data_IF_392860726570
#
_entry.id   IF_392860726570
#
_cell.length_a   1.000
_cell.length_b   1.000
_cell.length_c   1.000
_cell.angle_alpha   90.00
_cell.angle_beta   90.00
_cell.angle_gamma   90.00
#
_symmetry.space_group_name_H-M   'P 1'
#
loop_
_entity.id
_entity.type
_entity.pdbx_description
1 polymer ?
#
# COMPACT_ATOMS: atom_id res chain seq x y z
N UNK A 1 -70.88 31.10 6.62
CA UNK A 1 -70.13 29.96 7.15
C UNK A 1 -68.79 30.42 6.97
N UNK A 2 -68.03 31.51 7.69
CA UNK A 2 -66.61 31.12 7.77
C UNK A 2 -65.29 30.48 6.70
N UNK A 3 -64.96 31.43 6.06
CA UNK A 3 -63.56 31.70 5.51
C UNK A 3 -62.61 31.28 6.20
N UNK A 4 -62.01 29.64 6.01
CA UNK A 4 -60.30 29.53 6.84
C UNK A 4 -59.36 29.99 6.58
N UNK A 5 -58.76 30.88 7.41
CA UNK A 5 -57.50 31.58 6.60
C UNK A 5 -56.19 30.93 6.64
N UNK A 6 -56.31 30.71 5.00
CA UNK A 6 -54.87 30.16 4.73
C UNK A 6 -53.85 31.17 4.43
N UNK A 7 -53.47 32.45 5.12
CA UNK A 7 -52.21 33.09 5.60
C UNK A 7 -51.73 32.58 6.78
N UNK A 8 -52.25 31.75 8.22
CA UNK A 8 -51.61 31.26 8.97
C UNK A 8 -51.08 29.99 9.06
N UNK A 9 -50.79 28.97 7.81
CA UNK A 9 -50.07 28.00 7.50
C UNK A 9 -49.07 28.17 6.95
N UNK A 10 -49.11 29.37 6.09
CA UNK A 10 -47.77 29.74 5.27
C UNK A 10 -46.64 30.31 6.03
N UNK A 11 -46.61 30.96 7.26
CA UNK A 11 -46.15 31.13 8.24
C UNK A 11 -45.47 30.55 9.13
N UNK A 12 -46.01 29.24 9.81
CA UNK A 12 -45.48 28.12 10.62
C UNK A 12 -44.33 27.25 10.03
N UNK A 13 -44.28 26.94 8.31
CA UNK A 13 -43.56 26.45 7.10
C UNK A 13 -42.10 27.10 7.02
N UNK A 14 -42.27 28.12 7.33
CA UNK A 14 -40.79 28.93 6.88
C UNK A 14 -40.14 29.37 8.02
N UNK A 15 -40.67 29.48 9.65
CA UNK A 15 -39.50 28.95 10.85
C UNK A 15 -38.85 27.64 10.98
N UNK A 16 -39.51 26.58 10.36
CA UNK A 16 -39.51 24.95 10.37
C UNK A 16 -38.19 24.79 9.33
N UNK A 17 -38.39 25.50 7.90
CA UNK A 17 -36.96 25.21 6.97
C UNK A 17 -35.94 26.18 7.29
N UNK A 18 -35.99 27.01 8.33
CA UNK A 18 -34.40 28.14 8.06
C UNK A 18 -33.61 27.18 9.22
N UNK A 19 -33.46 26.42 10.23
CA UNK A 19 -33.34 25.52 11.10
C UNK A 19 -32.66 24.32 10.77
N UNK A 20 -33.10 24.01 9.57
CA UNK A 20 -32.14 23.05 8.85
C UNK A 20 -30.98 22.83 8.09
N UNK A 21 -30.76 24.48 7.63
CA UNK A 21 -29.64 24.87 6.78
C UNK A 21 -28.66 25.22 8.07
N UNK A 22 -28.19 25.43 8.92
CA UNK A 22 -27.42 25.90 10.13
C UNK A 22 -27.01 25.05 10.95
N UNK A 23 -26.77 23.28 10.05
CA UNK A 23 -25.65 23.26 10.90
C UNK A 23 -24.49 23.50 9.98
N UNK A 24 -24.05 24.59 9.93
CA UNK A 24 -22.62 24.80 9.65
C UNK A 24 -21.99 24.02 9.99
N UNK A 25 -21.12 23.20 9.92
CA UNK A 25 -19.81 22.17 10.56
C UNK A 25 -19.11 23.05 10.70
N UNK A 26 -18.88 23.00 12.17
CA UNK A 26 -18.43 23.46 13.03
C UNK A 26 -16.29 23.66 12.39
N UNK A 27 -16.31 24.61 12.17
CA UNK A 27 -15.03 25.06 11.03
C UNK A 27 -14.06 23.71 12.34
N UNK A 28 -13.29 23.04 12.04
CA UNK A 28 -12.55 22.36 12.82
C UNK A 28 -11.68 23.82 13.37
N UNK A 29 -11.08 23.93 14.66
CA UNK A 29 -10.75 24.82 15.62
C UNK A 29 -9.67 24.65 15.23
N UNK A 30 -9.11 25.93 14.88
CA UNK A 30 -7.69 26.20 14.41
C UNK A 30 -6.69 25.79 15.20
N UNK A 31 -6.01 24.75 15.63
CA UNK A 31 -5.58 24.21 16.66
C UNK A 31 -5.77 22.38 16.56
N UNK A 32 -6.60 21.62 15.65
CA UNK A 32 -6.79 20.11 16.50
C UNK A 32 -5.25 19.61 15.65
N UNK A 33 -4.69 18.89 16.25
CA UNK A 33 -3.53 17.77 16.10
C UNK A 33 -3.96 16.45 15.89
N UNK A 34 -3.85 15.95 14.74
CA UNK A 34 -3.87 14.63 14.37
C UNK A 34 -2.99 14.05 14.29
N UNK A 35 -2.97 12.43 15.30
CA UNK A 35 -2.21 11.96 15.38
C UNK A 35 -2.04 10.29 14.75
N UNK A 36 -1.29 10.15 14.02
CA UNK A 36 -1.02 8.87 12.72
C UNK A 36 -0.39 7.77 13.34
N UNK A 37 -0.62 6.60 13.41
CA UNK A 37 -0.07 5.62 13.26
C UNK A 37 -0.01 4.71 11.55
N UNK A 38 1.47 4.65 11.55
CA UNK A 38 1.55 4.22 10.22
C UNK A 38 2.38 2.77 10.23
N UNK A 39 1.65 1.36 9.95
CA UNK A 39 2.62 0.45 9.38
C UNK A 39 2.54 0.33 7.57
N UNK A 40 3.21 -1.12 8.09
CA UNK A 40 3.54 -1.76 6.85
C UNK A 40 2.39 -2.94 6.10
N UNK A 41 2.77 -3.72 6.10
CA UNK A 41 1.84 -5.41 5.43
C UNK A 41 1.31 -6.07 6.35
N UNK A 42 0.28 -6.12 6.49
CA UNK A 42 -0.87 -7.46 7.39
C UNK A 42 -0.09 -8.75 6.56
N UNK A 43 0.56 -9.16 6.79
CA UNK A 43 0.91 -10.94 6.74
C UNK A 43 0.86 -11.96 7.58
N UNK A 44 -0.45 -11.08 7.63
CA UNK A 44 -1.01 -12.20 9.14
C UNK A 44 -2.38 -11.25 10.29
N UNK A 45 -2.08 -11.73 10.95
CA UNK A 45 -2.04 -13.34 11.40
C UNK A 45 -3.25 -14.12 10.25
N UNK A 46 -3.05 -14.82 10.15
CA UNK A 46 -3.92 -15.83 9.11
C UNK A 46 -4.71 -16.58 10.30
N UNK A 47 -4.50 -17.03 10.91
CA UNK A 47 -5.53 -18.02 11.85
C UNK A 47 -6.34 -17.44 12.54
N UNK A 48 -7.38 -18.18 12.51
CA UNK A 48 -8.80 -18.33 13.20
C UNK A 48 -8.42 -17.92 14.87
N UNK A 49 -7.49 -18.53 15.50
CA UNK A 49 -6.75 -18.80 16.53
C UNK A 49 -6.01 -18.27 17.38
N UNK A 50 -5.61 -16.80 16.47
CA UNK A 50 -4.38 -15.89 17.05
C UNK A 50 -5.09 -15.36 18.12
N UNK A 51 -4.02 -14.95 19.10
CA UNK A 51 -4.12 -14.96 20.35
C UNK A 51 -4.03 -13.35 20.34
N UNK A 52 -4.77 -12.34 20.04
CA UNK A 52 -4.68 -10.65 20.54
C UNK A 52 -4.40 -10.72 22.09
N UNK A 53 -4.38 -11.01 22.85
CA UNK A 53 -4.50 -10.76 24.06
C UNK A 53 -2.57 -11.04 24.55
N UNK A 54 -1.58 -11.74 23.10
CA UNK A 54 -0.57 -11.41 23.63
C UNK A 54 0.45 -10.71 24.28
N UNK A 55 1.13 -10.67 25.23
CA UNK A 55 1.39 -9.25 26.53
C UNK A 55 2.30 -8.19 25.49
N UNK A 56 3.21 -9.42 24.22
CA UNK A 56 4.41 -7.87 23.83
C UNK A 56 3.69 -7.42 22.85
N UNK A 57 2.67 -7.81 22.13
CA UNK A 57 1.82 -7.29 21.44
C UNK A 57 0.64 -5.79 21.94
N UNK A 58 0.88 -5.92 23.00
CA UNK A 58 0.05 -5.08 23.82
C UNK A 58 0.24 -3.67 23.40
N UNK A 59 1.74 -3.68 23.66
CA UNK A 59 2.75 -2.25 23.74
C UNK A 59 2.44 -1.90 22.34
N UNK A 60 2.40 -2.42 21.19
CA UNK A 60 2.16 -2.03 19.79
C UNK A 60 0.98 -1.39 19.80
N UNK A 61 -0.26 -2.12 19.98
CA UNK A 61 -1.93 -2.17 20.13
C UNK A 61 -1.80 -0.63 21.07
N UNK A 62 -1.05 -0.33 21.81
CA UNK A 62 -1.07 1.13 22.51
C UNK A 62 -0.52 1.93 21.36
N UNK A 63 0.22 1.92 20.80
CA UNK A 63 0.73 2.87 19.51
C UNK A 63 -0.61 3.23 18.67
N UNK A 64 -1.05 1.60 18.18
CA UNK A 64 -2.33 1.79 17.37
C UNK A 64 -3.23 2.85 17.91
N UNK A 65 -3.43 2.51 19.22
CA UNK A 65 -4.76 3.13 19.95
C UNK A 65 -4.76 4.64 20.59
N UNK A 66 -3.74 5.03 20.56
CA UNK A 66 -3.09 6.43 20.70
C UNK A 66 -3.40 7.36 19.50
N UNK A 67 -3.56 6.69 18.01
CA UNK A 67 -3.51 7.44 17.06
C UNK A 67 -5.13 7.26 16.61
N UNK A 68 -5.46 8.89 15.72
CA UNK A 68 -6.71 8.94 15.67
C UNK A 68 -7.02 8.12 13.89
N UNK A 69 -6.06 7.90 13.44
CA UNK A 69 -5.61 7.35 12.35
C UNK A 69 -4.46 6.39 12.37
N UNK A 70 -5.03 4.84 12.27
CA UNK A 70 -3.79 3.79 12.51
C UNK A 70 -4.17 3.29 11.15
N UNK A 71 -3.00 3.56 9.98
CA UNK A 71 -2.88 2.98 8.98
C UNK A 71 -2.02 1.30 8.39
N UNK A 72 -2.40 0.54 7.60
CA UNK A 72 -1.48 -0.36 7.30
C UNK A 72 -2.14 -1.00 5.54
N UNK A 73 -1.34 -1.86 5.35
CA UNK A 73 -1.43 -2.17 3.48
C UNK A 73 -2.24 -4.12 4.42
N UNK A 74 -3.43 -4.13 3.84
CA UNK A 74 -4.23 -5.52 4.17
C UNK A 74 -3.62 -6.18 3.16
N UNK A 75 -2.61 -7.29 2.77
CA UNK A 75 -1.96 -7.83 1.71
C UNK A 75 -2.51 -9.20 1.99
N UNK A 76 -3.27 -9.34 0.89
CA UNK A 76 -4.22 -10.33 1.15
C UNK A 76 -5.61 -10.02 0.87
N UNK A 77 -6.53 -11.44 1.14
CA UNK A 77 -7.71 -10.98 1.29
C UNK A 77 -8.38 -11.38 2.66
N UNK A 78 -9.59 -10.84 3.25
CA UNK A 78 -10.19 -10.88 4.26
C UNK A 78 -11.46 -11.45 4.34
N UNK A 79 -11.77 -12.78 4.47
CA UNK A 79 -12.60 -13.63 4.77
C UNK A 79 -12.60 -15.07 5.39
N UNK A 80 -13.71 -15.74 6.01
CA UNK A 80 -13.90 -16.96 6.42
C UNK A 80 -14.14 -18.09 4.65
N UNK A 81 -13.35 -19.14 5.17
CA UNK A 81 -13.22 -20.39 4.16
C UNK A 81 -14.75 -21.07 4.17
N UNK A 82 -15.68 -20.57 5.23
CA UNK A 82 -16.27 -21.92 5.30
C UNK A 82 -17.88 -20.78 4.94
N UNK A 83 -18.30 -21.33 4.07
CA UNK A 83 -19.36 -20.72 2.87
C UNK A 83 -19.38 -19.91 2.25
N UNK A 84 -17.73 -19.52 1.68
CA UNK A 84 -16.83 -18.95 0.61
C UNK A 84 -17.51 -19.84 -0.75
N UNK A 85 -17.85 -19.11 -1.86
CA UNK A 85 -18.62 -19.93 -3.07
C UNK A 85 -17.38 -19.31 -4.31
N UNK A 86 -16.38 -19.02 -4.03
CA UNK A 86 -14.99 -19.01 -4.98
C UNK A 86 -13.77 -19.76 -5.00
N UNK A 87 -13.10 -19.69 -5.42
CA UNK A 87 -11.93 -20.72 -6.14
C UNK A 87 -10.34 -19.73 -5.86
N UNK A 88 -9.35 -20.52 -5.84
CA UNK A 88 -8.08 -19.80 -5.73
C UNK A 88 -7.89 -19.61 -7.44
N UNK A 89 -7.77 -17.90 -7.86
CA UNK A 89 -7.78 -17.87 -9.03
C UNK A 89 -6.29 -16.95 -9.73
N UNK A 90 -5.20 -16.13 -8.77
CA UNK A 90 -4.27 -16.01 -9.42
C UNK A 90 -2.97 -16.28 -8.66
N UNK A 91 -2.02 -16.66 -9.12
CA UNK A 91 -0.96 -16.98 -8.76
C UNK A 91 0.15 -15.70 -9.02
N UNK A 92 0.87 -15.22 -7.67
CA UNK A 92 1.69 -14.49 -7.25
C UNK A 92 2.83 -15.25 -6.34
N UNK A 93 3.35 -16.45 -6.43
CA UNK A 93 4.33 -16.69 -6.44
C UNK A 93 4.66 -17.10 -4.53
N UNK A 94 3.30 -16.47 -3.85
CA UNK A 94 3.61 -16.74 -2.17
C UNK A 94 2.60 -17.33 -1.84
N UNK A 95 1.56 -17.80 -2.24
CA UNK A 95 0.65 -18.54 -2.04
C UNK A 95 -0.78 -17.35 -1.79
N UNK A 96 -2.01 -17.65 -1.40
CA UNK A 96 -3.13 -16.90 -0.83
C UNK A 96 -3.06 -16.55 0.45
N UNK A 97 -2.86 -15.13 0.62
CA UNK A 97 -2.75 -15.08 2.07
C UNK A 97 -4.27 -14.22 2.24
N UNK A 98 -4.80 -14.77 3.57
CA UNK A 98 -5.93 -14.89 4.20
C UNK A 98 -6.17 -14.55 5.18
N UNK A 99 -6.65 -13.34 5.53
CA UNK A 99 -7.08 -12.91 7.42
C UNK A 99 -8.48 -13.77 7.75
N UNK A 100 -8.37 -14.45 8.51
CA UNK A 100 -10.33 -14.36 8.85
C UNK A 100 -10.72 -13.49 9.76
N UNK A 101 -11.85 -13.22 9.46
CA UNK A 101 -12.83 -12.64 10.13
C UNK A 101 -12.92 -11.97 11.13
N UNK A 102 -11.92 -13.33 12.05
CA UNK A 102 -11.77 -13.06 13.72
C UNK A 102 -10.55 -12.33 13.96
N UNK A 103 -10.00 -12.21 12.87
CA UNK A 103 -8.55 -11.88 13.51
C UNK A 103 -8.49 -10.47 12.64
N UNK A 104 -9.53 -10.02 11.78
CA UNK A 104 -10.12 -8.97 11.34
C UNK A 104 -10.70 -8.05 12.38
N UNK A 105 -11.72 -8.56 13.06
CA UNK A 105 -12.19 -8.19 14.30
C UNK A 105 -11.42 -7.58 14.86
N UNK A 106 -10.40 -8.72 15.40
CA UNK A 106 -9.56 -7.76 16.42
C UNK A 106 -9.16 -6.96 16.26
N UNK A 107 -8.32 -7.03 14.62
CA UNK A 107 -6.99 -5.70 14.37
C UNK A 107 -8.16 -4.59 14.44
N UNK A 108 -9.17 -4.61 14.28
CA UNK A 108 -10.42 -3.44 13.88
C UNK A 108 -10.45 -2.97 15.27
N UNK A 109 -10.91 -3.99 16.48
CA UNK A 109 -10.72 -3.44 18.17
C UNK A 109 -9.65 -2.84 18.81
N UNK A 110 -8.30 -3.25 18.18
CA UNK A 110 -7.01 -2.89 18.38
C UNK A 110 -6.88 -1.33 17.92
N UNK A 111 -7.93 -1.31 17.37
CA UNK A 111 -7.48 0.27 16.31
C UNK A 111 -7.38 0.92 15.09
N UNK A 112 -7.04 -0.26 14.44
CA UNK A 112 -6.42 -0.08 12.99
C UNK A 112 -7.93 0.07 12.01
N UNK A 113 -7.96 0.72 11.29
CA UNK A 113 -9.44 1.89 10.94
C UNK A 113 -8.87 2.00 9.54
N UNK A 114 -8.11 2.43 8.95
CA UNK A 114 -7.23 2.43 7.68
C UNK A 114 -6.39 1.61 6.98
N UNK A 115 -7.07 1.21 5.55
CA UNK A 115 -6.66 0.31 4.70
C UNK A 115 -6.16 0.25 3.61
N UNK A 116 -4.80 0.27 3.34
CA UNK A 116 -4.69 -0.03 1.27
C UNK A 116 -4.92 -1.87 1.64
N UNK A 117 -6.26 -2.12 0.17
CA UNK A 117 -5.72 -3.02 -0.47
C UNK A 117 -6.06 -3.08 -1.97
N UNK A 118 -4.81 -1.95 -2.72
CA UNK A 118 -3.80 -2.42 -3.72
C UNK A 118 -2.48 -2.80 -3.46
N UNK A 119 -2.49 -4.26 -3.77
CA UNK A 119 -1.89 -4.89 -3.31
C UNK A 119 -1.71 -5.97 -4.74
N UNK A 120 -0.46 -7.14 -4.50
CA UNK A 120 -0.43 -8.37 -5.52
C UNK A 120 -1.50 -9.56 -5.49
N UNK A 121 -1.37 -9.64 -4.04
CA UNK A 121 -2.72 -10.47 -3.19
C UNK A 121 -4.18 -10.38 -3.20
N UNK A 122 -4.48 -8.95 -3.78
CA UNK A 122 -5.94 -8.83 -3.62
C UNK A 122 -6.86 -9.76 -4.61
N UNK A 123 -6.46 -10.11 -5.44
CA UNK A 123 -7.37 -10.94 -6.55
C UNK A 123 -6.61 -12.28 -6.43
N UNK A 124 -6.50 -12.63 -5.16
CA UNK A 124 -5.48 -14.32 -5.41
C UNK A 124 -7.09 -15.17 -5.30
N UNK A 125 -8.04 -14.34 -5.02
CA UNK A 125 -9.20 -15.23 -4.60
C UNK A 125 -10.24 -14.85 -5.63
N UNK A 126 -9.85 -14.56 -6.59
CA UNK A 126 -10.59 -13.55 -7.98
C UNK A 126 -11.36 -12.60 -7.24
N UNK A 127 -12.54 -12.44 -8.15
CA UNK A 127 -13.52 -11.20 -8.15
C UNK A 127 -14.31 -11.82 -6.71
N UNK A 128 -14.57 -13.39 -6.33
CA UNK A 128 -15.21 -13.69 -5.22
C UNK A 128 -14.56 -13.01 -4.38
N UNK A 129 -12.77 -13.34 -4.22
CA UNK A 129 -12.34 -12.77 -2.89
C UNK A 129 -12.58 -11.93 -2.55
N UNK A 130 -12.23 -10.95 -3.85
CA UNK A 130 -12.22 -9.44 -3.55
C UNK A 130 -13.59 -8.54 -2.97
N UNK A 131 -14.57 -9.53 -3.14
CA UNK A 131 -16.22 -8.81 -3.04
C UNK A 131 -16.13 -9.27 -1.54
N UNK A 132 -15.96 -10.54 -0.96
CA UNK A 132 -16.06 -11.15 -0.04
C UNK A 132 -15.06 -10.29 1.35
N UNK A 133 -13.99 -9.68 0.75
CA UNK A 133 -13.02 -8.85 1.67
C UNK A 133 -13.56 -7.41 1.64
N UNK A 134 -14.65 -6.67 0.63
CA UNK A 134 -14.87 -5.86 0.87
C UNK A 134 -16.30 -6.02 1.37
N UNK A 135 -16.82 -6.54 1.33
CA UNK A 135 -18.03 -7.13 2.24
C UNK A 135 -17.63 -7.00 3.80
N UNK A 136 -16.51 -7.96 3.81
CA UNK A 136 -16.13 -7.90 5.57
C UNK A 136 -15.20 -7.00 6.16
N UNK A 137 -14.81 -5.98 5.32
CA UNK A 137 -14.19 -4.96 5.69
C UNK A 137 -14.87 -3.56 5.99
N UNK A 138 -16.30 -3.73 5.49
CA UNK A 138 -17.24 -2.52 5.17
C UNK A 138 -17.81 -2.80 6.50
N UNK A 139 -18.10 -4.10 6.58
CA UNK A 139 -18.94 -4.75 7.88
C UNK A 139 -18.19 -4.40 9.19
N UNK A 140 -16.86 -4.70 9.06
CA UNK A 140 -16.31 -4.45 9.96
C UNK A 140 -15.94 -2.61 10.69
N UNK A 141 -16.16 -1.74 9.92
CA UNK A 141 -16.07 -0.34 9.67
C UNK A 141 -14.41 -0.02 9.28
N UNK A 142 -14.30 -0.59 8.72
CA UNK A 142 -12.60 -0.24 8.13
C UNK A 142 -12.87 0.79 7.36
N UNK A 143 -12.60 1.77 6.68
CA UNK A 143 -12.20 2.96 5.76
C UNK A 143 -10.64 2.01 4.93
N UNK A 144 -11.16 1.96 3.47
CA UNK A 144 -10.14 1.33 2.39
C UNK A 144 -10.05 1.81 1.25
N UNK A 145 -9.24 1.96 0.52
CA UNK A 145 -9.37 2.01 -0.86
C UNK A 145 -8.07 1.08 -1.86
N UNK A 146 -8.28 1.68 -3.26
CA UNK A 146 -7.16 0.76 -4.24
C UNK A 146 -7.61 -0.44 -4.52
N UNK A 147 -8.90 -0.69 -4.35
CA UNK A 147 -9.56 -2.16 -4.77
C UNK A 147 -11.14 -1.91 -5.27
N UNK A 148 -11.53 -1.79 -6.20
CA UNK A 148 -13.03 -2.06 -6.67
C UNK A 148 -13.61 -2.89 -7.52
N UNK A 149 -14.82 -2.71 -7.94
CA UNK A 149 -15.80 -3.45 -8.79
C UNK A 149 -15.60 -3.16 -9.96
N UNK A 150 -14.79 -2.13 -10.47
CA UNK A 150 -14.42 -1.21 -11.65
C UNK A 150 -13.59 -0.29 -11.09
N UNK A 151 -12.76 -0.16 -12.38
CA UNK A 151 -11.34 1.45 -12.47
C UNK A 151 -11.70 2.56 -11.47
N UNK A 152 -13.00 2.86 -11.84
CA UNK A 152 -13.12 4.18 -11.35
C UNK A 152 -13.39 4.36 -9.72
N UNK A 153 -14.26 2.66 -9.08
CA UNK A 153 -13.70 2.97 -7.85
C UNK A 153 -12.05 2.29 -7.26
N UNK A 154 -11.75 2.12 -7.63
CA UNK A 154 -10.77 1.35 -7.47
C UNK A 154 -9.42 2.18 -7.31
N UNK A 155 -9.59 3.84 -8.45
CA UNK A 155 -9.11 5.31 -8.39
C UNK A 155 -9.63 5.52 -7.20
N UNK A 156 -10.56 5.31 -6.76
CA UNK A 156 -12.11 6.50 -5.72
C UNK A 156 -10.75 6.73 -4.52
N UNK A 157 -10.61 7.88 -4.16
CA UNK A 157 -10.06 8.30 -2.71
C UNK A 157 -11.36 7.80 -1.87
N UNK A 158 -10.70 7.11 -0.86
CA UNK A 158 -11.53 7.35 0.92
C UNK A 158 -11.56 8.32 1.66
N UNK A 159 -12.29 8.88 2.60
CA UNK A 159 -12.46 9.69 3.56
C UNK A 159 -12.38 9.06 4.46
N UNK A 160 -11.53 9.10 5.73
CA UNK A 160 -12.05 8.69 7.27
C UNK A 160 -12.38 9.91 8.02
N UNK A 161 -13.16 9.88 8.61
CA UNK A 161 -13.49 11.20 9.61
C UNK A 161 -13.46 10.91 10.96
N UNK A 162 -12.42 11.86 11.40
CA UNK A 162 -11.99 11.62 13.16
C UNK A 162 -12.52 12.67 13.59
N UNK A 163 -12.92 12.25 15.19
CA UNK A 163 -13.39 13.82 16.01
C UNK A 163 -11.93 15.19 15.49
N UNK A 164 -11.37 15.06 15.05
CA UNK A 164 -9.83 15.61 15.05
C UNK A 164 -9.82 16.44 13.50
N UNK A 165 -10.62 15.55 12.72
CA UNK A 165 -10.20 16.13 10.90
C UNK A 165 -10.68 14.75 10.20
N UNK A 166 -10.59 15.28 9.27
CA UNK A 166 -10.66 14.33 7.68
C UNK A 166 -9.16 13.84 7.03
N UNK A 167 -9.29 12.65 7.14
CA UNK A 167 -7.93 12.34 6.47
C UNK A 167 -8.43 11.18 5.31
N UNK A 168 -7.86 11.52 3.82
CA UNK A 168 -8.09 10.74 2.94
C UNK A 168 -6.99 9.92 2.39
N UNK A 169 -7.51 8.96 1.86
CA UNK A 169 -6.39 7.68 1.25
C UNK A 169 -6.81 6.61 0.26
N UNK A 170 -5.58 7.64 -0.96
CA UNK A 170 -5.52 7.04 -1.99
C UNK A 170 -4.85 6.04 -2.22
N UNK A 171 -4.89 4.58 -2.86
CA UNK A 171 -4.44 3.72 -2.96
C UNK A 171 -3.93 2.90 -4.20
N UNK A 172 -2.76 2.41 -4.14
CA UNK A 172 -2.32 2.13 -5.89
C UNK A 172 -1.46 0.45 -5.53
N UNK A 173 -1.33 0.26 -6.50
CA UNK A 173 -0.59 -1.12 -6.83
C UNK A 173 0.38 -0.97 -8.06
N UNK A 174 1.91 -0.96 -8.06
CA UNK A 174 2.75 -1.61 -9.84
C UNK A 174 3.04 -2.94 -9.62
N UNK A 175 3.17 -4.00 -8.44
CA UNK A 175 3.42 -5.01 -8.59
C UNK A 175 1.80 -5.71 -8.52
N UNK A 176 1.95 -6.58 -9.66
CA UNK A 176 0.56 -7.24 -9.72
C UNK A 176 -0.01 -8.25 -10.48
N UNK A 177 -0.34 -9.57 -10.68
CA UNK A 177 -0.41 -10.20 -11.84
C UNK A 177 -1.57 -9.94 -12.83
N UNK A 178 -0.93 -9.98 -14.09
CA UNK A 178 -1.35 -9.69 -15.38
C UNK A 178 -3.26 -9.56 -15.41
N UNK A 179 -3.94 -9.93 -14.65
CA UNK A 179 -5.43 -10.18 -14.52
C UNK A 179 -6.12 -9.32 -13.30
N UNK A 180 -5.21 -8.86 -12.54
CA UNK A 180 -5.55 -8.17 -11.06
C UNK A 180 -5.37 -6.99 -11.27
N UNK A 181 -5.48 -5.68 -12.35
CA UNK A 181 -6.03 -4.18 -12.36
C UNK A 181 -7.39 -4.13 -12.80
N UNK A 182 -7.85 -3.21 -12.31
CA UNK A 182 -9.44 -2.84 -12.40
C UNK A 182 -10.03 -2.23 -13.94
N UNK A 183 -10.79 -2.77 -14.52
CA UNK A 183 -11.32 -2.71 -15.67
C UNK A 183 -12.49 -1.68 -16.19
N UNK A 184 -12.50 -0.49 -16.88
CA UNK A 184 -13.68 -0.08 -17.27
C UNK A 184 -14.66 -0.77 -18.16
N UNK A 185 -15.55 -1.18 -18.45
CA UNK A 185 -16.84 -1.03 -18.90
C UNK A 185 -16.15 -1.05 -20.37
N UNK A 186 -16.92 -1.51 -21.41
CA UNK A 186 -16.54 -1.58 -22.44
C UNK A 186 -17.49 -1.76 -23.79
N UNK A 187 -17.55 -1.52 -24.95
CA UNK A 187 -19.28 -1.55 -25.92
C UNK A 187 -19.43 -3.17 -25.64
N UNK A 188 -20.80 -3.98 -25.20
CA UNK A 188 -20.80 -5.37 -25.27
C UNK A 188 -19.60 -5.82 -23.97
N UNK A 189 -18.97 -5.59 -22.99
CA UNK A 189 -18.52 -6.30 -21.83
C UNK A 189 -18.66 -4.99 -20.77
N UNK A 190 -18.86 -6.11 -19.55
CA UNK A 190 -18.76 -5.35 -18.04
C UNK A 190 -17.26 -4.85 -17.48
N UNK A 191 -17.71 -4.11 -16.15
CA UNK A 191 -16.40 -3.58 -16.17
C UNK A 191 -15.43 -4.85 -15.70
N UNK A 192 -14.19 -4.89 -14.94
CA UNK A 192 -13.42 -5.87 -14.37
C UNK A 192 -13.21 -5.02 -13.09
N UNK A 193 -13.86 -6.37 -11.52
CA UNK A 193 -13.22 -5.92 -10.90
C UNK A 193 -11.62 -5.97 -10.43
N UNK A 194 -10.66 -4.88 -9.62
CA UNK A 194 -9.66 -5.51 -9.38
C UNK A 194 -8.58 -3.94 -8.61
N UNK A 195 -7.45 -3.83 -8.60
CA UNK A 195 -6.95 -3.06 -8.05
C UNK A 195 -6.51 -2.01 -9.10
N UNK A 196 -6.24 -0.68 -7.91
CA UNK A 196 -5.77 0.71 -8.64
C UNK A 196 -4.51 0.08 -9.22
N UNK A 197 -4.08 0.58 -10.78
CA UNK A 197 -2.82 -0.10 -11.14
C UNK A 197 -2.01 0.91 -11.21
N UNK A 198 -0.69 0.93 -11.04
CA UNK A 198 0.84 1.68 -11.66
C UNK A 198 1.07 0.52 -12.58
N UNK A 199 0.86 0.43 -14.16
CA UNK A 199 1.54 -0.34 -15.12
C UNK A 199 3.17 0.33 -14.61
N UNK A 200 4.03 -1.07 -14.87
CA UNK A 200 5.48 -0.70 -15.13
C UNK A 200 6.18 -1.34 -15.47
N UNK A 201 7.22 -1.22 -16.23
CA UNK A 201 7.99 -2.16 -17.01
C UNK A 201 9.33 -2.06 -16.51
N UNK A 202 10.12 -3.48 -16.76
CA UNK A 202 11.83 -3.18 -16.75
C UNK A 202 12.45 -2.65 -17.64
N UNK A 203 13.38 -2.17 -17.81
CA UNK A 203 14.01 -1.57 -19.27
C UNK A 203 15.27 -1.91 -19.09
N UNK A 204 15.79 -3.29 -19.76
CA UNK A 204 17.58 -3.51 -20.07
C UNK A 204 17.95 -2.30 -20.61
N UNK A 205 18.91 -1.56 -19.97
CA UNK A 205 19.98 -0.59 -20.88
C UNK A 205 21.22 -1.45 -20.80
N UNK A 206 21.75 -1.04 -22.38
CA UNK A 206 22.43 -1.95 -23.43
C UNK A 206 23.09 -1.07 -24.01
N UNK A 207 24.44 -1.15 -24.39
CA UNK A 207 25.57 -0.56 -25.25
C UNK A 207 24.84 -1.25 -26.56
N UNK A 208 26.21 -0.24 -27.48
CA UNK A 208 25.65 -0.72 -28.57
C UNK A 208 26.19 -2.20 -29.60
N UNK A 209 26.81 -2.88 -28.44
CA UNK A 209 27.60 -4.19 -28.94
C UNK A 209 26.49 -5.42 -28.55
N UNK A 210 26.05 -4.90 -27.42
CA UNK A 210 25.08 -5.82 -26.51
C UNK A 210 23.92 -5.78 -27.43
N UNK A 211 23.37 -4.74 -27.90
CA UNK A 211 21.88 -4.46 -28.69
C UNK A 211 22.48 -5.15 -30.29
N UNK A 212 23.24 -5.02 -30.67
CA UNK A 212 23.80 -5.89 -31.68
C UNK A 212 23.88 -7.28 -31.83
N UNK A 213 24.11 -7.53 -30.92
CA UNK A 213 23.89 -9.15 -30.32
C UNK A 213 22.81 -10.00 -29.83
N UNK A 214 21.73 -8.63 -29.27
CA UNK A 214 20.40 -9.14 -29.30
C UNK A 214 19.68 -9.25 -30.48
N UNK A 215 19.63 -8.33 -31.41
CA UNK A 215 19.33 -8.09 -32.63
C UNK A 215 19.47 -9.60 -33.55
N UNK A 216 21.16 -9.61 -33.48
CA UNK A 216 21.53 -11.27 -34.57
C UNK A 216 21.10 -12.39 -33.34
N UNK A 217 20.69 -12.40 -32.14
CA UNK A 217 20.08 -13.57 -31.38
C UNK A 217 18.52 -13.52 -32.20
N UNK A 218 17.95 -12.71 -31.81
CA UNK A 218 16.65 -12.88 -32.01
C UNK A 218 15.90 -12.78 -33.98
N UNK A 219 16.65 -12.45 -34.88
CA UNK A 219 16.83 -13.27 -35.66
C UNK A 219 16.78 -14.45 -36.04
N UNK A 220 17.66 -14.81 -35.32
CA UNK A 220 18.32 -16.55 -35.73
C UNK A 220 17.38 -17.40 -34.64
N UNK A 221 16.76 -17.42 -33.77
CA UNK A 221 15.70 -17.61 -32.84
C UNK A 221 13.95 -17.64 -34.02
N UNK A 222 14.09 -16.41 -35.16
CA UNK A 222 12.40 -16.32 -35.45
C UNK A 222 12.10 -15.68 -34.98
N UNK A 223 12.23 -14.55 -33.96
CA UNK A 223 11.67 -13.53 -33.23
C UNK A 223 11.03 -12.46 -34.38
N UNK A 224 9.42 -12.72 -34.85
CA UNK A 224 8.84 -12.05 -35.93
C UNK A 224 8.12 -11.32 -34.61
N UNK A 225 7.95 -10.56 -33.99
CA UNK A 225 7.60 -9.36 -33.36
C UNK A 225 7.59 -8.47 -34.82
N UNK A 226 6.54 -7.83 -35.72
CA UNK A 226 5.60 -7.17 -36.28
C UNK A 226 6.68 -5.95 -36.93
N UNK A 227 8.11 -5.78 -36.21
CA UNK A 227 9.19 -5.27 -36.87
C UNK A 227 10.81 -5.51 -36.22
N UNK A 228 11.20 -6.05 -36.61
CA UNK A 228 12.64 -6.47 -35.85
C UNK A 228 13.64 -5.19 -36.41
N UNK A 229 13.54 -4.57 -35.51
CA UNK A 229 14.47 -3.46 -35.51
C UNK A 229 15.68 -3.37 -36.63
N UNK A 230 16.25 -2.82 -37.18
CA UNK A 230 17.70 -2.98 -37.94
C UNK A 230 18.46 -2.83 -37.02
N UNK A 231 19.69 -3.02 -37.38
CA UNK A 231 20.98 -2.85 -36.70
C UNK A 231 21.51 -1.57 -35.49
N UNK A 232 20.93 -0.38 -36.24
CA UNK A 232 21.00 1.11 -35.80
C UNK A 232 19.58 1.23 -34.77
N UNK A 233 19.21 -0.06 -33.74
CA UNK A 233 18.05 -0.24 -32.83
C UNK A 233 18.35 0.50 -31.92
N UNK A 234 17.59 1.82 -31.56
CA UNK A 234 17.39 2.02 -30.01
C UNK A 234 16.78 1.52 -28.96
N UNK A 235 16.08 0.70 -29.56
CA UNK A 235 14.93 0.00 -29.08
C UNK A 235 15.01 -1.64 -29.44
N UNK A 236 14.51 -2.60 -28.27
CA UNK A 236 14.34 -3.89 -28.43
C UNK A 236 13.36 -4.75 -27.99
N UNK A 237 12.34 -4.81 -28.59
CA UNK A 237 11.68 -6.09 -27.33
C UNK A 237 11.67 -7.44 -28.12
N UNK A 238 11.82 -8.47 -26.97
CA UNK A 238 12.08 -9.28 -27.08
C UNK A 238 10.76 -10.35 -26.13
N UNK A 239 9.95 -11.12 -26.54
CA UNK A 239 8.91 -11.43 -25.57
C UNK A 239 8.24 -10.33 -24.92
N UNK A 240 8.54 -10.34 -23.41
CA UNK A 240 7.91 -9.42 -22.50
C UNK A 240 9.23 -8.61 -21.85
N UNK A 241 10.79 -8.92 -22.34
CA UNK A 241 11.78 -7.73 -22.21
C UNK A 241 11.98 -6.89 -22.89
N UNK A 242 12.01 -5.78 -22.64
CA UNK A 242 12.38 -4.34 -23.03
C UNK A 242 14.24 -4.35 -22.97
N UNK A 243 14.79 -3.85 -24.47
CA UNK A 243 16.13 -3.59 -24.00
C UNK A 243 16.08 -2.01 -24.73
N UNK A 244 17.29 -1.09 -24.18
CA UNK A 244 17.43 0.11 -24.76
C UNK A 244 18.51 0.85 -25.08
N UNK A 245 18.76 1.11 -25.59
CA UNK A 245 20.54 1.71 -26.01
C UNK A 245 20.97 2.87 -25.20
N UNK A 246 21.44 2.58 -24.31
CA UNK A 246 21.89 3.27 -23.29
C UNK A 246 23.57 3.62 -23.02
N UNK A 247 24.54 4.81 -23.02
CA UNK A 247 25.43 4.62 -22.84
C UNK A 247 26.34 4.29 -21.53
N UNK A 248 25.53 3.55 -20.44
CA UNK A 248 25.71 2.67 -19.87
C UNK A 248 24.95 1.72 -19.60
N UNK A 249 25.29 0.19 -19.45
CA UNK A 249 24.78 -0.70 -19.29
C UNK A 249 23.86 -0.64 -18.19
N UNK A 250 23.08 -1.41 -17.58
CA UNK A 250 22.00 -0.82 -16.81
C UNK A 250 20.80 -1.65 -16.91
N UNK A 251 19.94 -1.29 -15.38
CA UNK A 251 18.29 -1.35 -15.31
C UNK A 251 17.90 0.01 -15.13
N UNK A 252 16.53 0.38 -15.83
CA UNK A 252 15.29 1.77 -15.76
C UNK A 252 14.26 0.55 -15.36
N UNK A 253 13.44 1.54 -15.13
CA UNK A 253 11.92 1.24 -15.14
C UNK A 253 11.18 2.49 -16.11
N UNK A 254 10.08 2.23 -16.67
CA UNK A 254 9.32 2.70 -17.60
C UNK A 254 7.82 2.51 -17.14
N UNK A 255 6.90 3.78 -16.47
CA UNK A 255 5.78 3.81 -16.18
C UNK A 255 4.86 4.00 -16.73
N UNK A 256 3.38 3.63 -16.71
CA UNK A 256 2.69 4.40 -17.73
C UNK A 256 2.33 5.44 -17.44
N UNK A 257 2.44 6.51 -18.21
CA UNK A 257 1.75 7.84 -18.11
C UNK A 257 0.28 8.20 -18.28
N UNK A 258 -0.71 7.35 -18.65
CA UNK A 258 -1.90 7.07 -18.27
C UNK A 258 -1.77 6.84 -17.06
N UNK A 259 -1.74 5.95 -16.24
CA UNK A 259 -1.74 5.24 -14.68
C UNK A 259 -1.29 6.45 -13.48
N UNK A 260 0.10 7.11 -14.34
CA UNK A 260 0.61 8.26 -13.61
C UNK A 260 -0.08 9.59 -13.45
N UNK A 261 -0.44 9.91 -14.39
CA UNK A 261 -2.01 11.17 -14.54
C UNK A 261 -3.08 10.88 -13.92
N UNK A 262 -3.63 9.42 -14.03
CA UNK A 262 -4.77 9.31 -12.93
C UNK A 262 -4.47 9.02 -11.53
N UNK A 263 -3.27 8.55 -11.48
CA UNK A 263 -3.14 8.53 -9.74
C UNK A 263 -2.97 9.95 -8.77
N UNK A 264 -2.10 10.96 -9.91
CA UNK A 264 -2.02 12.50 -9.78
C UNK A 264 -3.23 13.19 -9.24
N UNK A 265 -4.58 12.78 -10.29
CA UNK A 265 -5.44 13.25 -10.45
C UNK A 265 -6.53 13.01 -9.26
N UNK A 266 -6.59 11.62 -9.14
CA UNK A 266 -6.66 11.02 -7.64
C UNK A 266 -6.29 11.65 -6.57
N UNK A 267 -5.07 11.76 -5.96
CA UNK A 267 -4.29 12.58 -4.84
C UNK A 267 -5.01 14.43 -5.11
N UNK A 268 -5.24 14.62 -6.37
CA UNK A 268 -5.50 16.25 -6.17
C UNK A 268 -7.32 16.17 -5.76
N UNK A 269 -7.92 15.38 -5.89
CA UNK A 269 -9.42 15.25 -5.88
C UNK A 269 -9.34 15.00 -4.37
N UNK A 270 -8.79 13.97 -3.70
CA UNK A 270 -8.49 13.51 -2.29
C UNK A 270 -7.95 15.05 -1.75
N UNK A 271 -7.25 15.69 -2.22
CA UNK A 271 -7.16 17.18 -1.21
C UNK A 271 -8.08 18.01 -1.40
N UNK A 272 -9.16 18.31 -1.80
CA UNK A 272 -10.55 18.92 -1.92
C UNK A 272 -11.42 18.27 -1.50
N UNK A 273 -11.27 17.24 -0.61
CA UNK A 273 -12.02 15.94 0.63
C UNK A 273 -11.80 16.46 2.02
N UNK A 274 -10.23 16.29 2.15
CA UNK A 274 -9.59 16.21 3.69
C UNK A 274 -8.74 16.71 3.91
N UNK A 275 -8.51 16.89 5.09
CA UNK A 275 -7.36 17.91 5.74
C UNK A 275 -5.75 17.59 5.75
N UNK A 276 -6.15 16.09 5.68
CA UNK A 276 -4.70 15.45 5.69
C UNK A 276 -4.70 14.32 4.49
N UNK A 277 -3.59 13.94 3.32
CA UNK A 277 -3.55 13.34 2.39
C UNK A 277 -2.55 12.07 1.98
N UNK A 278 -3.23 11.22 2.54
CA UNK A 278 -2.15 9.45 2.26
C UNK A 278 -2.04 8.78 1.28
N UNK A 279 -1.40 8.83 0.32
CA UNK A 279 -1.06 8.18 -0.91
C UNK A 279 -0.40 6.95 -0.83
N UNK A 280 -0.58 5.73 -0.71
CA UNK A 280 -0.40 4.32 -0.42
C UNK A 280 0.05 3.51 -1.63
N UNK A 281 1.43 2.53 -1.61
CA UNK A 281 1.66 2.17 -3.36
C UNK A 281 2.48 0.62 -2.57
N UNK A 282 1.58 -0.58 -3.22
CA UNK A 282 2.49 -1.45 -2.86
C UNK A 282 3.36 -2.05 -4.43
N UNK A 283 4.44 -2.01 -4.08
CA UNK A 283 5.40 -1.94 -5.13
C UNK A 283 6.80 -2.39 -4.53
N UNK A 284 6.99 -3.15 -5.39
CA UNK A 284 8.40 -4.47 -5.09
C UNK A 284 9.56 -3.98 -6.30
N UNK A 285 9.24 -3.18 -7.01
CA UNK A 285 10.65 -3.01 -7.81
C UNK A 285 11.35 -1.58 -7.20
N UNK A 286 12.62 -2.12 -7.28
CA UNK A 286 14.07 -1.99 -6.92
C UNK A 286 14.94 -1.27 -8.19
N UNK A 287 16.00 -0.96 -7.94
CA UNK A 287 17.13 -0.08 -8.75
C UNK A 287 17.79 -1.35 -9.14
N UNK A 288 18.40 -2.18 -8.89
CA UNK A 288 18.71 -3.67 -9.30
C UNK A 288 17.28 -4.68 -9.31
N UNK A 289 16.76 -4.28 -9.65
CA UNK A 289 15.05 -5.51 -9.41
C UNK A 289 15.30 -6.69 -8.34
N UNK A 290 16.61 -6.45 -7.71
CA UNK A 290 16.65 -7.36 -6.70
C UNK A 290 15.62 -7.00 -5.33
N UNK A 291 14.86 -8.60 -4.54
CA UNK A 291 13.91 -8.15 -3.50
C UNK A 291 14.69 -7.47 -2.72
N UNK A 292 15.90 -7.78 -2.13
CA UNK A 292 16.62 -7.05 -1.01
C UNK A 292 16.91 -5.80 -1.13
N UNK A 293 17.09 -5.06 -2.71
CA UNK A 293 17.75 -4.06 -3.24
C UNK A 293 17.55 -2.97 -1.74
N UNK A 294 17.79 -2.58 -0.68
CA UNK A 294 17.14 -1.18 -0.80
C UNK A 294 16.71 -0.10 -1.03
N UNK A 295 17.51 0.37 -2.09
CA UNK A 295 17.54 1.39 -3.25
C UNK A 295 16.43 1.25 -4.43
N UNK A 296 15.19 2.40 -3.99
CA UNK A 296 13.91 2.45 -4.45
C UNK A 296 14.18 2.37 -6.12
N UNK A 297 13.44 2.07 -7.24
CA UNK A 297 13.74 2.41 -8.42
C UNK A 297 13.12 3.71 -8.78
N UNK A 298 14.20 3.93 -9.96
CA UNK A 298 14.23 4.84 -10.12
C UNK A 298 12.77 5.98 -10.90
N UNK A 299 12.04 4.90 -11.08
CA UNK A 299 10.45 5.86 -11.41
C UNK A 299 10.17 6.29 -9.70
N UNK A 300 10.39 5.70 -8.40
CA UNK A 300 9.77 6.02 -7.58
C UNK A 300 9.74 7.57 -6.93
N UNK A 301 11.16 8.09 -6.79
CA UNK A 301 11.50 9.04 -6.29
C UNK A 301 10.43 10.19 -6.92
N UNK A 302 10.82 10.68 -8.25
CA UNK A 302 9.96 11.37 -9.00
C UNK A 302 8.58 11.36 -8.97
N UNK A 303 7.58 9.92 -9.17
CA UNK A 303 6.26 10.07 -9.04
C UNK A 303 6.16 10.77 -7.53
N UNK A 304 6.92 9.90 -6.83
CA UNK A 304 6.40 10.18 -5.01
C UNK A 304 6.05 11.79 -4.97
N UNK A 305 7.66 12.68 -5.26
CA UNK A 305 7.54 13.88 -5.43
C UNK A 305 6.55 14.76 -6.03
N UNK A 306 6.04 14.11 -6.95
CA UNK A 306 4.65 14.68 -7.87
C UNK A 306 3.74 14.72 -6.97
N UNK A 307 3.49 13.62 -6.38
CA UNK A 307 2.04 13.01 -5.92
C UNK A 307 2.37 14.18 -4.54
N UNK A 308 3.20 14.50 -3.75
CA UNK A 308 3.81 15.75 -2.80
C UNK A 308 2.89 17.25 -3.35
N UNK A 309 3.38 17.56 -4.89
CA UNK A 309 3.09 18.34 -5.09
C UNK A 309 1.39 18.82 -5.76
N UNK A 310 1.04 17.30 -5.92
CA UNK A 310 -0.33 17.06 -6.08
C UNK A 310 -1.38 17.56 -5.16
N UNK A 311 -0.50 17.45 -3.62
CA UNK A 311 -1.37 17.62 -2.26
C UNK A 311 -1.12 16.25 -1.64
N UNK A 312 -0.62 15.13 -1.79
CA UNK A 312 -0.45 14.28 -0.61
C UNK A 312 0.43 14.86 0.63
N UNK A 313 -0.02 14.71 1.80
CA UNK A 313 0.54 14.95 2.58
C UNK A 313 1.33 13.95 3.41
N UNK A 314 1.13 12.51 3.18
CA UNK A 314 2.25 11.44 3.05
C UNK A 314 2.30 10.73 2.59
N UNK A 315 3.45 10.17 1.74
CA UNK A 315 3.94 8.58 0.89
C UNK A 315 4.20 7.74 1.62
N UNK A 316 3.77 6.69 1.40
CA UNK A 316 4.22 5.29 2.13
C UNK A 316 4.09 4.03 0.98
N UNK A 317 4.95 3.53 0.86
CA UNK A 317 5.45 2.27 -0.29
C UNK A 317 5.43 1.40 0.91
N UNK A 318 4.93 -0.16 0.19
CA UNK A 318 5.07 -0.93 0.80
C UNK A 318 5.30 -2.53 0.19
N UNK A 319 5.77 -3.42 0.45
CA UNK A 319 5.87 -4.78 -0.39
C UNK A 319 7.00 -5.29 -0.07
N UNK A 320 8.35 -4.73 0.05
CA UNK A 320 9.68 -5.03 -0.16
C UNK A 320 9.68 -5.90 1.78
N UNK A 321 8.75 -5.95 2.30
CA UNK A 321 8.84 -6.35 3.40
C UNK A 321 10.22 -6.14 4.82
N UNK A 322 10.40 -5.17 3.48
CA UNK A 322 12.17 -4.69 4.68
C UNK A 322 11.63 -3.33 4.75
N UNK A 323 12.25 -2.63 6.25
CA UNK A 323 11.84 -1.18 6.62
C UNK A 323 13.15 -0.49 5.48
N UNK A 324 12.99 0.42 4.57
CA UNK A 324 13.80 1.41 3.87
C UNK A 324 13.93 2.56 4.88
N UNK A 325 14.30 3.87 3.37
CA UNK A 325 14.43 4.74 3.70
C UNK A 325 13.45 5.75 4.00
N UNK A 326 13.38 7.12 4.39
CA UNK A 326 12.84 8.20 4.97
C UNK A 326 13.52 9.48 4.20
N UNK A 327 12.23 9.99 3.14
CA UNK A 327 12.79 11.19 2.69
C UNK A 327 11.76 12.06 3.35
N UNK A 328 12.34 13.48 3.52
CA UNK A 328 11.41 14.43 3.75
C UNK A 328 11.25 15.77 2.89
N UNK A 329 10.30 15.25 1.62
CA UNK A 329 10.36 16.25 0.90
C UNK A 329 9.29 17.64 0.77
N UNK A 330 9.61 18.89 0.85
CA UNK A 330 9.05 19.83 1.25
C UNK A 330 8.09 19.91 2.38
N UNK A 331 9.10 19.21 3.29
CA UNK A 331 8.31 18.92 4.78
C UNK A 331 7.43 18.04 4.97
N UNK A 332 7.25 17.06 3.78
CA UNK A 332 6.50 15.83 3.97
C UNK A 332 7.35 14.68 4.26
N UNK A 333 6.64 13.65 4.99
CA UNK A 333 6.95 12.17 4.89
C UNK A 333 6.90 11.14 4.04
N UNK A 334 7.86 10.88 2.72
CA UNK A 334 7.86 9.81 2.31
C UNK A 334 8.82 8.55 2.69
N UNK A 335 7.64 7.16 2.86
CA UNK A 335 8.55 6.26 3.69
C UNK A 335 8.36 5.69 2.17
N UNK A 336 9.75 5.13 1.99
CA UNK A 336 10.36 4.33 0.91
C UNK A 336 9.99 2.62 0.81
N UNK A 337 9.62 2.28 1.90
CA UNK A 337 9.38 0.81 2.85
C UNK A 337 9.16 0.92 4.30
N UNK A 338 8.00 0.40 4.36
CA UNK A 338 7.76 0.20 5.77
C UNK A 338 7.93 -1.19 6.67
N UNK A 339 7.93 -1.79 5.53
CA UNK A 339 8.68 -3.59 5.90
C UNK A 339 6.98 -3.89 6.59
N UNK A 340 6.67 -4.85 7.34
CA UNK A 340 5.51 -5.60 7.47
C UNK A 340 5.48 -5.03 9.21
N UNK A 341 3.59 -5.14 9.36
CA UNK A 341 3.21 -4.93 10.43
C UNK A 341 2.92 -6.26 11.10
N UNK A 342 2.55 -6.97 10.14
CA UNK A 342 2.45 -8.77 11.01
C UNK A 342 3.06 -9.49 10.47
N UNK A 343 3.60 -10.43 10.38
CA UNK A 343 4.63 -11.61 9.77
C UNK A 343 4.34 -12.91 9.80
N UNK A 344 3.47 -13.56 9.69
CA UNK A 344 2.77 -14.92 9.92
C UNK A 344 3.78 -15.93 8.79
N UNK A 345 4.79 -15.56 9.05
CA UNK A 345 5.45 -16.46 7.73
C UNK A 345 6.55 -17.72 8.89
N UNK A 346 6.53 -18.53 8.26
CA UNK A 346 7.88 -19.55 9.03
C UNK A 346 9.14 -19.31 8.14
N UNK A 347 10.29 -19.18 8.95
CA UNK A 347 11.59 -18.81 8.47
C UNK A 347 11.67 -19.21 7.06
N UNK A 348 11.45 -20.77 7.05
CA UNK A 348 11.80 -21.51 6.19
C UNK A 348 10.83 -21.80 5.21
N UNK A 349 10.50 -21.60 3.85
CA UNK A 349 9.11 -21.92 3.25
C UNK A 349 9.43 -23.09 2.30
N UNK A 350 8.09 -23.84 2.10
CA UNK A 350 8.28 -24.56 0.84
C UNK A 350 7.17 -24.16 -0.13
N UNK A 351 8.17 -23.79 -1.05
CA UNK A 351 7.14 -23.12 -2.69
C UNK A 351 7.14 -24.61 -2.99
N UNK A 352 6.14 -25.08 -3.56
CA UNK A 352 5.88 -25.89 -4.58
C UNK A 352 5.35 -25.24 -5.75
N UNK A 353 6.32 -25.73 -6.56
CA UNK A 353 6.34 -24.94 -7.93
C UNK A 353 5.03 -25.75 -8.59
N UNK A 354 4.05 -25.26 -9.32
CA UNK A 354 2.63 -25.67 -10.06
C UNK A 354 3.62 -26.40 -11.82
N UNK A 355 4.20 -27.41 -11.75
CA UNK A 355 4.89 -28.05 -13.29
C UNK A 355 4.42 -29.50 -13.15
N UNK A 356 4.96 -30.01 -14.21
CA UNK A 356 4.79 -31.35 -14.50
C UNK A 356 5.86 -32.20 -14.02
N UNK A 357 6.97 -31.25 -13.16
CA UNK A 357 7.77 -32.08 -12.40
C UNK A 357 7.76 -30.85 -10.99
N UNK A 358 6.60 -31.38 -9.97
CA UNK A 358 6.69 -30.40 -8.76
C UNK A 358 7.36 -30.16 -7.68
N UNK A 359 8.07 -29.69 -7.91
CA UNK A 359 10.06 -29.59 -7.64
C UNK A 359 9.38 -28.62 -6.17
N UNK A 360 8.93 -28.65 -5.07
CA UNK A 360 9.21 -28.45 -3.67
C UNK A 360 10.95 -27.75 -3.37
N UNK A 361 10.74 -26.23 -3.95
CA UNK A 361 11.87 -25.56 -3.23
C UNK A 361 11.46 -25.24 -1.95
N UNK A 362 12.86 -25.31 -1.25
CA UNK A 362 12.97 -25.11 0.21
C UNK A 362 13.56 -24.01 -0.15
N UNK A 363 12.91 -22.22 0.61
CA UNK A 363 13.57 -21.51 0.82
C UNK A 363 13.44 -20.90 2.10
N UNK A 364 14.92 -20.15 2.71
CA UNK A 364 15.01 -19.42 3.53
C UNK A 364 14.62 -17.97 3.47
N UNK A 365 13.68 -17.32 3.68
CA UNK A 365 13.45 -16.14 3.92
C UNK A 365 14.72 -15.08 4.58
N UNK A 366 14.36 -13.87 4.14
CA UNK A 366 15.52 -13.11 4.43
C UNK A 366 15.56 -12.56 5.89
N UNK A 367 16.80 -12.31 6.69
CA UNK A 367 16.79 -12.09 8.01
C UNK A 367 15.91 -10.91 8.20
N UNK A 368 15.85 -9.75 7.62
CA UNK A 368 15.48 -8.59 7.46
C UNK A 368 14.10 -8.76 7.65
N UNK A 369 13.12 -9.47 7.17
CA UNK A 369 12.03 -9.35 6.69
C UNK A 369 11.38 -9.65 8.41
N UNK A 370 12.36 -10.28 8.98
CA UNK A 370 11.74 -10.51 10.96
C UNK A 370 12.00 -9.62 11.59
N UNK A 371 12.47 -8.08 10.96
CA UNK A 371 12.38 -7.02 11.17
C UNK A 371 11.84 -5.46 10.68
N UNK A 372 11.03 -5.09 11.37
CA UNK A 372 10.27 -4.12 11.54
C UNK A 372 10.15 -2.87 11.72
N UNK A 373 9.41 -1.80 11.68
CA UNK A 373 9.14 -0.79 12.01
C UNK A 373 8.02 -0.09 11.74
N UNK A 374 7.18 0.49 12.68
CA UNK A 374 6.04 0.95 12.80
C UNK A 374 6.25 2.79 12.91
N UNK A 375 5.92 3.92 12.36
CA UNK A 375 5.43 5.10 12.11
C UNK A 375 5.03 5.62 13.49
N UNK A 376 4.74 6.44 14.21
CA UNK A 376 4.08 7.42 14.34
C UNK A 376 4.30 8.86 14.13
N UNK A 377 3.36 9.44 13.44
CA UNK A 377 3.32 11.03 13.56
C UNK A 377 2.55 12.04 13.77
N UNK A 378 2.83 12.70 13.91
CA UNK A 378 1.88 14.41 14.54
C UNK A 378 1.73 15.44 13.59
N UNK A 379 0.84 15.63 13.30
CA UNK A 379 0.56 16.86 12.48
C UNK A 379 -0.49 18.12 13.07
N UNK A 380 -0.47 19.25 12.87
CA UNK A 380 -0.93 20.77 13.27
C UNK A 380 -1.16 21.18 11.60
N UNK A 381 -2.77 21.18 11.44
CA UNK A 381 -2.93 21.13 10.11
C UNK A 381 -2.28 20.13 9.01
N UNK A 382 -1.88 20.92 7.78
CA UNK A 382 -1.05 19.78 7.20
C UNK A 382 0.49 19.78 7.71
N UNK A 383 1.23 20.95 8.67
CA UNK A 383 2.56 20.96 9.15
C UNK A 383 2.95 19.24 10.15
N UNK A 384 3.68 18.71 9.83
CA UNK A 384 4.64 17.36 10.20
C UNK A 384 5.31 18.34 11.25
N UNK A 385 4.99 17.79 12.73
CA UNK A 385 5.64 18.15 14.08
C UNK A 385 6.26 16.88 14.44
N UNK A 386 6.02 16.28 14.42
CA UNK A 386 6.53 14.75 15.16
C UNK A 386 6.48 13.46 14.16
N UNK A 387 7.18 12.87 14.06
CA UNK A 387 7.91 11.60 13.63
C UNK A 387 8.70 10.85 14.43
N UNK A 388 8.23 9.33 14.90
CA UNK A 388 8.98 8.37 14.89
C UNK A 388 9.14 7.32 14.49
N UNK A 389 10.17 6.37 14.33
CA UNK A 389 9.55 5.08 14.51
C UNK A 389 10.01 3.89 15.69
N UNK A 390 9.15 3.24 15.74
CA UNK A 390 9.34 1.90 16.51
C UNK A 390 9.44 0.75 16.09
N UNK A 391 11.17 0.41 16.02
CA UNK A 391 11.31 -0.77 15.75
C UNK A 391 10.33 -1.47 16.22
N UNK A 392 10.34 -2.64 15.29
CA UNK A 392 9.66 -3.96 15.35
C UNK A 392 10.47 -5.50 15.51
N UNK A 393 10.41 -6.35 16.15
CA UNK A 393 10.43 -7.89 15.79
C UNK A 393 9.01 -8.58 15.75
N UNK A 394 9.37 -9.95 15.39
CA UNK A 394 8.12 -11.12 15.11
C UNK A 394 8.51 -12.22 15.50
N UNK A 395 7.48 -12.29 16.58
CA UNK A 395 6.97 -13.87 17.13
C UNK A 395 7.20 -14.61 15.93
N UNK A 396 8.29 -15.47 16.40
CA UNK A 396 8.79 -16.61 15.20
C UNK A 396 8.06 -17.76 16.25
N UNK A 397 7.92 -18.06 17.11
CA UNK A 397 7.06 -18.94 17.98
C UNK A 397 6.13 -19.88 16.96
N UNK A 398 6.34 -21.28 16.72
CA UNK A 398 4.89 -21.85 16.20
C UNK A 398 3.27 -21.42 17.22
N UNK A 399 2.45 -21.32 16.78
CA UNK A 399 1.39 -21.00 17.54
C UNK A 399 0.15 -19.95 17.54
N UNK A 400 -0.39 -19.39 17.86
CA UNK A 400 -1.48 -18.77 17.74
C UNK A 400 -0.80 -17.13 18.18
N UNK A 401 0.09 -16.69 18.04
CA UNK A 401 1.37 -15.75 18.31
C UNK A 401 2.46 -15.63 17.39
N UNK A 402 2.91 -16.69 16.49
CA UNK A 402 3.35 -16.72 14.74
C UNK A 402 2.72 -15.06 14.50
N UNK A 403 3.99 -14.66 13.98
CA UNK A 403 4.14 -13.17 13.11
C UNK A 403 3.24 -11.77 14.24
N UNK A 404 3.32 -11.83 15.06
CA UNK A 404 3.00 -11.01 15.95
C UNK A 404 4.33 -10.07 16.08
N UNK A 405 4.01 -8.70 15.67
CA UNK A 405 4.92 -7.49 16.44
C UNK A 405 5.39 -7.71 17.60
N UNK A 406 6.46 -7.24 17.83
CA UNK A 406 7.16 -6.50 19.55
C UNK A 406 7.36 -5.23 19.21
N UNK A 407 7.40 -4.59 20.45
CA UNK A 407 9.05 -3.25 19.89
C UNK A 407 10.38 -4.13 19.99
N UNK A 408 11.46 -4.25 19.79
CA UNK A 408 12.19 -4.54 19.95
C UNK A 408 13.07 -4.31 20.74
N UNK A 409 13.59 -4.82 21.65
CA UNK A 409 14.41 -4.81 23.46
C UNK A 409 15.71 -4.25 22.60
N UNK A 410 16.72 -4.29 23.76
CA UNK A 410 18.06 -3.56 23.88
C UNK A 410 19.05 -4.73 23.09
N UNK A 411 18.64 -5.71 22.83
CA UNK A 411 19.36 -6.87 21.93
C UNK A 411 19.13 -6.45 20.03
N UNK A 412 18.04 -5.68 19.78
CA UNK A 412 17.82 -5.68 18.17
C UNK A 412 17.57 -3.87 17.65
N UNK A 413 17.09 -3.46 18.97
CA UNK A 413 16.34 -1.80 18.40
C UNK A 413 17.50 -1.37 17.94
N UNK A 414 18.91 -0.97 18.73
CA UNK A 414 20.21 -0.42 18.13
C UNK A 414 20.90 -0.56 16.69
N UNK A 415 20.30 -2.01 16.25
CA UNK A 415 20.69 -2.28 14.89
C UNK A 415 19.25 -1.74 13.73
N UNK A 416 17.94 -2.38 14.14
CA UNK A 416 17.06 -1.39 13.19
C UNK A 416 16.94 -0.05 13.30
N UNK A 417 17.27 0.74 13.95
CA UNK A 417 17.33 2.00 14.12
C UNK A 417 18.53 3.11 13.00
N UNK A 418 20.16 2.17 13.53
CA UNK A 418 20.75 1.92 12.35
C UNK A 418 20.53 2.01 11.26
N UNK A 419 20.28 0.31 10.48
CA UNK A 419 19.69 0.59 9.47
C UNK A 419 18.96 1.45 8.87
N UNK A 420 17.59 2.25 9.53
CA UNK A 420 16.40 3.20 9.02
C UNK A 420 17.36 4.47 8.89
N UNK A 421 18.18 4.80 10.04
CA UNK A 421 19.19 5.94 9.59
C UNK A 421 20.07 6.16 8.60
N UNK A 422 20.78 4.67 7.97
CA UNK A 422 21.58 4.69 6.98
C UNK A 422 20.70 4.48 5.71
N UNK A 423 19.98 3.95 5.77
CA UNK A 423 19.18 3.61 4.53
C UNK A 423 18.23 5.52 4.30
N UNK A 424 18.23 6.33 5.40
CA UNK A 424 17.29 7.53 5.28
C UNK A 424 18.27 8.77 4.65
N UNK A 425 19.61 8.50 5.01
CA UNK A 425 20.53 9.29 4.35
C UNK A 425 21.05 9.44 3.12
N UNK A 426 21.05 9.17 2.45
CA UNK A 426 20.84 8.71 0.94
C UNK A 426 19.96 9.94 0.60
N UNK A 427 18.69 10.28 1.59
CA UNK A 427 17.55 11.41 0.43
C UNK A 427 17.76 12.23 1.35
N UNK A 428 18.97 12.52 2.46
CA UNK A 428 19.17 13.80 3.37
C UNK A 428 18.55 14.17 4.78
N UNK A 429 17.97 12.88 5.17
CA UNK A 429 17.07 12.93 6.36
C UNK A 429 18.32 12.11 7.78
N UNK A 430 17.90 13.11 8.56
CA UNK A 430 18.75 13.25 9.57
C UNK A 430 17.60 12.88 10.93
N UNK A 431 18.15 12.11 11.88
CA UNK A 431 18.07 11.12 13.47
C UNK A 431 18.42 11.69 14.43
N UNK A 432 18.01 11.49 15.58
CA UNK A 432 18.46 11.23 17.09
C UNK A 432 17.75 10.10 17.61
N UNK A 433 18.37 9.28 18.39
CA UNK A 433 18.03 7.96 19.14
C UNK A 433 17.08 8.54 20.13
N UNK A 434 15.94 8.12 20.94
CA UNK A 434 15.55 8.82 22.12
C UNK A 434 14.83 6.99 22.59
N UNK A 435 15.89 6.40 23.42
CA UNK A 435 15.64 5.30 23.96
C UNK A 435 15.74 4.26 22.65
N UNK A 436 15.31 3.23 22.34
CA UNK A 436 14.42 2.43 21.03
C UNK A 436 14.16 3.05 19.98
N UNK A 437 13.95 4.39 20.36
CA UNK A 437 12.91 4.94 19.19
C UNK A 437 14.09 5.77 17.99
N UNK A 438 13.74 5.85 16.73
CA UNK A 438 14.19 6.67 15.95
C UNK A 438 13.38 7.83 15.35
N UNK A 439 13.95 9.18 16.12
CA UNK A 439 12.86 10.59 15.88
C UNK A 439 13.75 11.47 14.96
N UNK A 440 12.62 12.06 13.93
CA UNK A 440 13.08 12.63 13.04
C UNK A 440 13.50 13.97 14.03
N UNK A 441 15.00 14.64 12.96
CA UNK A 441 15.21 15.96 13.62
C UNK A 441 14.94 17.16 13.05
#
# INVERSE_FOLDING_TARGET
MSAFNRRAMLRAGLAAGANLLTRRVAAAEVGSSLRLFLGGDLLGPYDAAADFAFPPFGRVADLIRNADVAFANAEGNVFDLAGFRGYRAAENGGGYPRLSVRSARALRASGLNLLSRANNHAMDWGDAGLRASTATLSHLGFAYAGAGDDLAEARRPVVLETARGRVALVAAASTFPGLSPAGDSTPGTGPRPGVNPLHVEPVTLVNQAEMSALVAIASRIGWQGYDLPGPDAKELRIEDKLFRLAPQPGRSWEMSAADRKALIASVAEARTKADLVIFSIHAHETFSGGYEDPTPADFLQPLFRELIEAGADIIIRHGPHTVQGLEIYRGKPIFYGMGSLFLDLPRTLTIASEGPESARQVVDLPAPWFEGAVATTRFEGRTLRELAFHPLVFSTAPGPTRGFPMLAGPADAPRIVVMIAERSRAFGTQFRTEGAKLVLV
#
